data_IF_391653516989
#
_entry.id   IF_391653516989
#
_cell.length_a   1.000
_cell.length_b   1.000
_cell.length_c   1.000
_cell.angle_alpha   90.00
_cell.angle_beta   90.00
_cell.angle_gamma   90.00
#
_symmetry.space_group_name_H-M   'P 1'
#
loop_
_entity.id
_entity.type
_entity.pdbx_description
1 polymer ?
#
# COMPACT_ATOMS: atom_id res chain seq x y z
N UNK A 1 -25.19 -15.53 7.32
CA UNK A 1 -25.29 -14.07 7.56
C UNK A 1 -25.24 -13.33 6.48
N UNK A 2 -25.68 -13.27 5.42
CA UNK A 2 -26.41 -12.08 4.61
C UNK A 2 -25.88 -10.74 4.78
N UNK A 3 -24.76 -10.29 4.60
CA UNK A 3 -24.11 -8.59 4.46
C UNK A 3 -24.57 -8.21 3.59
N UNK A 4 -26.01 -7.86 3.58
CA UNK A 4 -26.34 -6.39 2.76
C UNK A 4 -25.73 -5.29 2.39
N UNK A 5 -25.38 -5.36 1.15
CA UNK A 5 -23.87 -4.21 0.79
C UNK A 5 -25.22 -2.86 0.83
N UNK A 6 -24.88 -1.76 1.37
CA UNK A 6 -25.67 -1.09 1.88
C UNK A 6 -25.23 0.33 0.27
N UNK A 7 -25.79 0.23 -0.55
CA UNK A 7 -25.89 1.21 -1.71
C UNK A 7 -25.68 2.47 -1.34
N UNK A 8 -25.30 2.89 0.16
CA UNK A 8 -25.20 4.51 0.58
C UNK A 8 -23.77 4.78 1.56
N UNK A 9 -23.03 3.61 1.18
CA UNK A 9 -21.89 4.13 1.91
C UNK A 9 -21.05 4.44 0.96
N UNK A 10 -20.04 5.95 1.13
CA UNK A 10 -19.55 6.07 0.17
C UNK A 10 -18.16 5.78 -0.17
N UNK A 11 -17.94 5.53 -1.27
CA UNK A 11 -16.85 4.86 -1.18
C UNK A 11 -15.38 4.96 -0.90
N UNK A 12 -15.19 6.08 -0.42
CA UNK A 12 -14.28 6.96 0.65
C UNK A 12 -14.04 5.78 1.88
N UNK A 13 -15.07 5.43 2.61
CA UNK A 13 -15.29 4.25 3.53
C UNK A 13 -15.09 2.96 3.25
N UNK A 14 -15.26 2.94 2.38
CA UNK A 14 -15.31 1.41 2.03
C UNK A 14 -13.35 1.22 1.61
N UNK A 15 -12.61 1.98 1.49
CA UNK A 15 -11.51 2.38 1.46
C UNK A 15 -10.90 2.54 2.55
N UNK A 16 -11.23 3.20 3.61
CA UNK A 16 -10.96 3.51 4.40
C UNK A 16 -10.53 2.18 5.36
N UNK A 17 -12.18 1.14 5.05
CA UNK A 17 -12.33 0.00 5.72
C UNK A 17 -10.95 -0.92 4.99
N UNK A 18 -10.80 -1.28 4.32
CA UNK A 18 -9.69 -1.67 3.58
C UNK A 18 -8.43 -1.49 3.96
N UNK A 19 -8.03 -0.17 4.25
CA UNK A 19 -6.87 0.02 4.97
C UNK A 19 -6.78 -0.29 6.34
N UNK A 20 -7.92 -0.06 6.81
CA UNK A 20 -8.06 -0.98 8.54
C UNK A 20 -7.77 -3.14 8.06
N UNK A 21 -8.48 -3.02 7.62
CA UNK A 21 -8.23 -4.77 7.23
C UNK A 21 -6.75 -5.44 6.79
N UNK A 22 -6.32 -4.29 5.98
CA UNK A 22 -4.68 -4.07 5.58
C UNK A 22 -4.23 -4.28 6.73
N UNK A 23 -3.98 -3.64 7.30
CA UNK A 23 -3.37 -3.59 8.90
C UNK A 23 -3.58 -4.49 10.06
N UNK A 24 -4.40 -5.45 9.61
CA UNK A 24 -4.56 -6.45 10.33
C UNK A 24 -3.78 -7.62 10.09
N UNK A 25 -3.19 -7.28 8.81
CA UNK A 25 -2.95 -8.81 8.19
C UNK A 25 -1.16 -8.81 8.60
N UNK A 26 -0.89 -8.52 9.88
CA UNK A 26 0.65 -8.19 9.40
C UNK A 26 1.06 -6.94 8.77
N UNK A 27 0.67 -5.56 9.16
CA UNK A 27 1.26 -4.86 8.29
C UNK A 27 2.72 -4.36 9.33
N UNK A 28 3.46 -3.74 8.18
CA UNK A 28 4.94 -3.85 8.79
C UNK A 28 5.53 -2.70 7.48
N UNK A 29 5.83 -1.45 7.80
CA UNK A 29 6.48 -0.62 6.92
C UNK A 29 7.74 -1.62 6.30
N UNK A 30 8.72 -0.96 5.35
CA UNK A 30 9.80 -1.37 4.64
C UNK A 30 10.88 -1.16 5.63
N UNK A 31 11.11 0.02 6.86
CA UNK A 31 11.33 0.60 7.52
C UNK A 31 11.85 -0.58 9.06
N UNK A 32 10.35 -0.75 9.38
CA UNK A 32 10.64 -1.38 10.56
C UNK A 32 10.89 -2.91 10.17
N UNK A 33 10.38 -3.41 9.01
CA UNK A 33 11.25 -4.62 8.28
C UNK A 33 12.57 -4.44 8.23
N UNK A 34 12.75 -3.80 7.51
CA UNK A 34 14.57 -3.93 7.84
C UNK A 34 15.25 -3.76 9.28
N UNK A 35 14.26 -3.00 10.47
CA UNK A 35 14.86 -2.79 11.95
C UNK A 35 14.74 -4.66 12.67
N UNK A 36 13.50 -5.19 12.56
CA UNK A 36 13.01 -6.26 12.51
C UNK A 36 14.58 -7.26 12.07
N UNK A 37 14.12 -7.40 10.68
CA UNK A 37 15.93 -7.97 10.29
C UNK A 37 16.97 -8.05 11.12
N UNK A 38 17.35 -6.75 11.34
CA UNK A 38 18.66 -6.24 11.90
C UNK A 38 18.68 -6.61 13.19
N UNK A 39 17.81 -6.91 13.72
CA UNK A 39 17.47 -7.12 15.56
C UNK A 39 17.39 -8.60 15.85
N UNK A 40 17.03 -9.24 14.41
CA UNK A 40 17.13 -10.69 14.76
C UNK A 40 15.23 -11.23 14.96
N UNK A 41 14.55 -10.26 14.82
CA UNK A 41 13.33 -10.49 15.59
C UNK A 41 12.29 -11.70 14.07
N UNK A 42 12.64 -10.93 12.68
CA UNK A 42 12.16 -11.27 11.78
C UNK A 42 13.69 -12.15 10.87
N UNK A 43 13.40 -13.03 10.39
CA UNK A 43 14.11 -13.39 8.64
C UNK A 43 14.31 -12.93 7.74
N UNK A 44 15.17 -12.49 7.25
CA UNK A 44 14.95 -11.65 5.56
C UNK A 44 14.43 -12.96 5.07
N UNK A 45 13.50 -12.56 4.10
CA UNK A 45 12.76 -13.60 3.01
C UNK A 45 13.94 -13.74 1.87
N UNK A 46 14.54 -14.98 1.66
CA UNK A 46 15.33 -15.31 0.09
C UNK A 46 14.54 -14.85 -1.19
N UNK A 47 14.77 -14.02 -1.83
CA UNK A 47 14.33 -13.83 -3.06
C UNK A 47 13.60 -14.94 -3.99
N UNK A 48 14.38 -15.93 -4.16
CA UNK A 48 14.27 -17.30 -4.72
C UNK A 48 13.59 -18.58 -3.44
N UNK A 49 12.79 -18.01 -2.39
CA UNK A 49 12.76 -18.64 -1.47
C UNK A 49 11.38 -19.72 -1.60
N UNK A 50 11.15 -20.95 -1.89
CA UNK A 50 9.68 -21.37 -1.74
C UNK A 50 8.80 -20.98 -1.10
N UNK A 51 7.67 -20.00 -1.33
CA UNK A 51 6.88 -19.40 -0.54
C UNK A 51 5.70 -20.06 0.63
N UNK A 52 6.00 -21.64 -0.08
CA UNK A 52 4.87 -22.39 0.76
C UNK A 52 5.90 -23.02 2.21
N UNK A 53 7.17 -22.86 1.67
CA UNK A 53 7.99 -23.10 2.62
C UNK A 53 8.43 -22.34 3.72
N UNK A 54 8.34 -21.14 3.24
CA UNK A 54 8.77 -19.86 4.06
C UNK A 54 7.85 -20.07 4.65
N UNK A 55 6.45 -19.60 4.73
CA UNK A 55 5.39 -19.53 5.75
C UNK A 55 5.02 -20.68 6.38
N UNK A 56 4.89 -22.01 5.95
CA UNK A 56 4.81 -22.70 7.00
C UNK A 56 6.17 -22.94 8.16
N UNK A 57 7.22 -22.18 7.79
CA UNK A 57 8.25 -22.20 8.79
C UNK A 57 7.89 -20.42 9.68
N UNK A 58 7.38 -19.84 9.27
CA UNK A 58 7.07 -18.34 9.36
C UNK A 58 5.67 -17.79 9.35
N UNK A 59 4.47 -18.48 9.63
CA UNK A 59 3.47 -18.08 9.59
C UNK A 59 2.61 -17.23 10.23
N UNK A 60 3.25 -16.40 11.01
CA UNK A 60 3.07 -14.80 11.35
C UNK A 60 3.69 -13.95 10.88
N UNK A 61 4.66 -13.89 9.87
CA UNK A 61 5.93 -13.30 9.03
C UNK A 61 4.97 -12.68 8.02
N UNK A 62 5.36 -11.09 7.80
CA UNK A 62 4.90 -10.38 6.87
C UNK A 62 4.92 -10.75 5.42
N UNK A 63 6.48 -11.06 5.18
CA UNK A 63 5.74 -12.16 3.94
C UNK A 63 5.72 -13.14 3.77
N UNK A 64 4.75 -14.03 4.83
CA UNK A 64 4.43 -15.10 4.69
C UNK A 64 3.48 -15.25 3.67
N UNK A 65 2.97 -16.22 2.71
CA UNK A 65 2.37 -15.84 1.42
C UNK A 65 1.00 -15.96 1.95
N UNK A 66 0.20 -16.46 3.11
CA UNK A 66 -1.04 -16.46 2.77
C UNK A 66 -1.26 -14.89 4.12
N UNK A 67 -0.45 -14.42 4.43
CA UNK A 67 -0.24 -13.05 4.81
C UNK A 67 -0.29 -11.87 3.94
N UNK A 68 1.02 -11.56 2.91
CA UNK A 68 1.06 -11.07 1.94
C UNK A 68 0.03 -11.21 1.10
N UNK A 69 -0.50 -12.57 0.73
CA UNK A 69 -1.70 -12.43 -0.17
C UNK A 69 -2.85 -11.48 0.40
N UNK A 70 -3.08 -11.73 1.57
CA UNK A 70 -4.38 -10.60 2.14
C UNK A 70 -4.30 -9.74 1.95
N UNK A 71 -3.02 -9.18 2.01
CA UNK A 71 -2.80 -7.50 1.82
C UNK A 71 -2.96 -7.10 0.78
N UNK A 72 -2.24 -7.59 -0.38
CA UNK A 72 -2.24 -7.83 -1.67
C UNK A 72 -3.70 -7.67 -2.52
N UNK A 73 -4.54 -8.79 -2.09
CA UNK A 73 -5.77 -8.38 -2.01
C UNK A 73 -6.68 -6.91 -1.87
N UNK A 74 -6.25 -6.48 -0.21
CA UNK A 74 -6.65 -5.32 -0.43
C UNK A 74 -6.07 -4.28 -0.67
N UNK A 75 -4.95 -4.40 -1.35
CA UNK A 75 -4.32 -3.22 -2.05
C UNK A 75 -5.12 -3.33 -3.69
N UNK A 76 -5.10 -4.22 -4.13
CA UNK A 76 -6.16 -3.94 -5.17
C UNK A 76 -7.05 -3.73 -5.50
N UNK A 77 -7.65 -3.69 -4.21
CA UNK A 77 -9.39 -3.57 -3.82
C UNK A 77 -9.43 -1.95 -3.37
N UNK A 78 -8.69 -1.68 -2.80
CA UNK A 78 -8.27 -0.31 -2.70
C UNK A 78 -7.93 0.76 -3.87
N UNK A 79 -7.08 -0.04 -4.97
CA UNK A 79 -6.35 0.73 -5.97
C UNK A 79 -7.79 1.06 -7.05
N UNK A 80 -9.08 -0.28 -7.04
CA UNK A 80 -10.16 -0.46 -7.96
C UNK A 80 -11.22 0.79 -7.42
N UNK A 81 -11.11 0.83 -6.60
CA UNK A 81 -12.29 1.82 -5.68
C UNK A 81 -11.83 3.18 -6.01
N UNK A 82 -10.23 3.37 -5.59
CA UNK A 82 -10.09 4.79 -5.97
C UNK A 82 -10.04 4.93 -7.57
N UNK A 83 -10.32 3.94 -7.91
CA UNK A 83 -10.52 4.52 -10.03
C UNK A 83 -12.32 4.49 -10.25
N UNK A 84 -13.33 4.30 -8.66
CA UNK A 84 -14.56 4.58 -8.88
C UNK A 84 -14.77 5.95 -8.79
N UNK A 85 -13.74 7.01 -7.94
CA UNK A 85 -13.87 7.80 -7.15
C UNK A 85 -14.21 9.11 -8.70
N UNK A 86 -15.06 10.01 -8.28
CA UNK A 86 -15.80 11.09 -8.86
C UNK A 86 -15.29 12.65 -7.54
N UNK A 87 -15.70 12.11 -6.74
CA UNK A 87 -14.90 13.40 -5.84
C UNK A 87 -13.43 13.53 -5.64
N UNK A 88 -13.19 14.40 -4.84
CA UNK A 88 -11.99 15.02 -3.74
C UNK A 88 -12.15 13.66 -2.73
N UNK A 89 -10.93 13.22 -2.11
CA UNK A 89 -10.64 11.95 -1.58
C UNK A 89 -10.49 12.86 -0.05
N UNK A 90 -11.10 12.84 1.20
CA UNK A 90 -11.15 13.02 2.44
C UNK A 90 -9.71 13.16 2.96
N UNK A 91 -8.98 13.81 3.52
CA UNK A 91 -7.59 13.77 3.92
C UNK A 91 -6.90 12.82 5.17
N UNK A 92 -8.10 12.00 6.03
CA UNK A 92 -8.13 11.05 6.38
C UNK A 92 -7.61 9.37 5.67
N UNK A 93 -9.11 9.49 4.43
CA UNK A 93 -7.97 8.50 3.78
C UNK A 93 -6.94 8.51 3.13
N UNK A 94 -6.72 9.65 2.57
CA UNK A 94 -5.47 10.49 2.10
C UNK A 94 -4.43 9.80 2.44
N UNK A 95 -4.00 9.87 4.06
CA UNK A 95 -3.47 9.92 5.16
C UNK A 95 -2.71 8.01 5.06
N UNK A 96 -4.63 7.47 5.17
CA UNK A 96 -4.28 6.04 5.17
C UNK A 96 -3.72 5.35 4.20
N UNK A 97 -3.77 5.99 2.94
CA UNK A 97 -2.85 5.19 1.56
C UNK A 97 -1.37 5.70 1.47
N UNK A 98 -1.67 7.11 2.41
CA UNK A 98 0.07 7.35 2.57
C UNK A 98 1.06 6.37 3.26
N UNK A 99 0.40 5.85 4.47
CA UNK A 99 1.14 5.07 5.17
C UNK A 99 1.08 3.35 4.72
N UNK A 100 0.37 3.12 3.73
CA UNK A 100 0.60 1.92 3.40
C UNK A 100 1.39 2.19 1.72
N UNK A 101 1.87 3.43 1.14
CA UNK A 101 2.93 3.51 0.61
C UNK A 101 3.95 3.03 1.08
N UNK A 102 4.37 2.72 2.46
CA UNK A 102 5.46 2.33 2.91
C UNK A 102 5.71 0.32 3.56
N UNK A 103 4.21 -0.19 2.94
CA UNK A 103 4.81 -1.79 2.84
C UNK A 103 6.03 -2.44 2.94
N UNK A 104 6.15 -3.32 3.68
CA UNK A 104 7.19 -3.79 2.96
C UNK A 104 6.96 -4.70 2.01
N UNK A 105 6.05 -4.99 1.46
CA UNK A 105 5.59 -5.78 0.29
C UNK A 105 5.85 -4.61 -0.98
N UNK A 106 6.71 -4.78 -1.94
CA UNK A 106 6.62 -4.04 -3.03
C UNK A 106 5.03 -4.18 -4.17
N UNK A 107 4.24 -4.60 -4.02
CA UNK A 107 3.12 -5.33 -4.64
C UNK A 107 2.21 -4.11 -4.09
N UNK A 108 2.27 -4.23 -2.98
CA UNK A 108 0.87 -2.77 -2.17
C UNK A 108 1.68 -1.79 -2.32
N UNK A 109 3.13 -0.92 -2.41
CA UNK A 109 3.84 0.21 -2.26
C UNK A 109 3.38 0.24 -4.10
N UNK A 110 3.42 -0.47 -5.17
CA UNK A 110 2.99 -0.57 -6.37
C UNK A 110 1.14 -0.06 -6.75
N UNK A 111 0.53 -0.40 -5.95
CA UNK A 111 -0.90 -0.36 -6.06
C UNK A 111 -1.15 1.09 -5.09
N UNK A 112 -0.32 1.53 -4.15
CA UNK A 112 -0.92 2.86 -3.26
C UNK A 112 -0.14 4.02 -4.28
N UNK A 113 0.93 3.55 -5.26
CA UNK A 113 1.82 4.74 -5.82
C UNK A 113 0.75 5.07 -7.24
N UNK A 114 0.19 3.85 -8.07
CA UNK A 114 -0.98 4.01 -8.87
C UNK A 114 -2.10 4.69 -8.55
N UNK A 115 -2.54 4.58 -7.29
CA UNK A 115 -3.79 4.67 -6.58
C UNK A 115 -3.53 6.76 -5.95
N UNK A 116 -2.17 6.96 -6.12
CA UNK A 116 -2.00 8.26 -6.12
C UNK A 116 -2.03 9.02 -7.14
N UNK A 117 -1.65 8.35 -7.86
CA UNK A 117 -1.64 9.44 -9.76
C UNK A 117 -2.94 9.51 -10.36
N UNK A 118 -3.88 8.85 -9.54
CA UNK A 118 -5.51 8.81 -9.52
C UNK A 118 -5.78 9.64 -9.18
N UNK A 119 -5.64 9.77 -7.71
CA UNK A 119 -6.15 10.64 -6.85
C UNK A 119 -5.13 11.89 -6.60
N UNK A 120 -4.79 12.45 -7.15
CA UNK A 120 -3.63 13.32 -7.41
C UNK A 120 -3.86 14.53 -6.53
N UNK A 121 -3.12 14.72 -4.90
CA UNK A 121 -3.12 15.42 -4.30
C UNK A 121 -1.71 16.22 -3.95
N UNK A 122 -1.53 17.41 -3.56
CA UNK A 122 -0.33 18.04 -3.51
C UNK A 122 0.49 17.47 -2.29
N UNK A 123 -0.46 17.27 -0.94
CA UNK A 123 -0.27 16.74 0.33
C UNK A 123 0.90 15.40 -0.07
N UNK A 124 0.30 14.53 -0.74
CA UNK A 124 0.79 12.65 -1.83
C UNK A 124 2.35 13.53 -1.75
N UNK A 125 2.94 14.61 -2.44
CA UNK A 125 4.23 14.83 -2.72
C UNK A 125 5.36 14.74 -2.01
N UNK A 126 5.41 15.34 -0.23
CA UNK A 126 6.17 15.07 0.46
C UNK A 126 6.57 12.98 0.77
N UNK A 127 5.29 12.31 0.87
CA UNK A 127 5.26 11.24 1.28
C UNK A 127 6.14 10.33 -0.40
N UNK A 128 4.99 10.98 -1.64
CA UNK A 128 6.16 10.36 -2.38
C UNK A 128 7.74 10.54 -3.35
N UNK A 129 8.37 11.48 -2.74
CA UNK A 129 9.60 12.20 -2.63
C UNK A 129 10.26 11.10 -1.56
N UNK A 130 9.89 10.83 -0.95
CA UNK A 130 10.48 9.75 0.50
C UNK A 130 10.03 8.39 -0.43
N UNK A 131 9.41 8.09 -0.88
CA UNK A 131 9.58 7.14 -1.02
C UNK A 131 10.42 6.86 -2.68
N UNK A 132 10.65 7.90 -3.59
CA UNK A 132 11.36 7.05 -4.48
C UNK A 132 12.53 7.31 -4.27
N UNK A 133 13.02 8.29 -3.37
CA UNK A 133 14.44 8.62 -2.64
C UNK A 133 15.02 6.60 -1.82
N UNK A 134 13.89 6.18 -1.61
CA UNK A 134 13.74 4.92 -0.47
C UNK A 134 13.65 3.45 -1.13
N UNK A 135 12.95 3.15 -2.33
CA UNK A 135 13.06 2.57 -2.82
C UNK A 135 14.01 2.21 -3.81
N UNK A 136 14.89 0.87 -3.52
CA UNK A 136 15.59 -0.15 -3.70
C UNK A 136 15.72 -0.76 -4.90
N UNK A 137 14.67 -1.83 -4.48
CA UNK A 137 14.10 -2.92 -4.71
C UNK A 137 13.43 -3.46 -6.56
N UNK A 138 12.36 -2.42 -6.49
CA UNK A 138 11.29 -2.51 -7.75
C UNK A 138 11.02 -1.17 -8.48
N UNK A 139 12.13 -1.93 -9.66
CA UNK A 139 11.90 -0.66 -10.89
C UNK A 139 9.79 -0.47 -11.13
N UNK A 140 9.00 -1.26 -10.99
CA UNK A 140 7.76 -1.33 -11.42
C UNK A 140 7.46 0.18 -10.35
N UNK A 141 8.05 -0.25 -9.05
CA UNK A 141 7.22 1.02 -7.75
C UNK A 141 7.85 1.96 -8.56
N UNK A 142 9.31 2.31 -8.60
CA UNK A 142 10.12 3.40 -9.08
C UNK A 142 9.23 4.21 -9.76
N UNK A 143 8.63 3.84 -11.33
CA UNK A 143 8.26 4.39 -12.66
C UNK A 143 6.71 4.44 -11.59
N UNK A 144 6.01 3.87 -11.08
CA UNK A 144 4.46 4.09 -10.77
C UNK A 144 4.98 5.50 -10.06
N UNK A 145 5.88 5.72 -9.21
CA UNK A 145 6.13 6.70 -8.04
C UNK A 145 6.59 7.87 -8.61
N UNK A 146 7.26 8.04 -9.71
CA UNK A 146 7.42 8.88 -10.42
C UNK A 146 5.92 9.52 -11.56
N UNK A 147 5.40 8.82 -11.86
CA UNK A 147 4.50 9.07 -12.63
C UNK A 147 3.20 9.94 -11.34
N UNK A 148 2.72 9.12 -10.43
CA UNK A 148 2.28 9.58 -9.20
C UNK A 148 2.80 11.06 -8.80
N UNK A 149 4.00 11.11 -8.65
CA UNK A 149 4.76 12.41 -8.49
C UNK A 149 4.62 13.45 -9.48
N UNK A 150 4.74 13.20 -10.58
CA UNK A 150 4.21 14.13 -11.94
C UNK A 150 2.46 14.32 -11.80
N UNK A 151 1.77 13.29 -11.55
CA UNK A 151 0.07 13.74 -11.56
C UNK A 151 0.08 14.57 -10.20
N UNK A 152 0.92 14.37 -9.27
CA UNK A 152 0.36 15.65 -7.87
C UNK A 152 1.06 17.16 -8.00
N UNK A 153 2.30 16.87 -9.21
CA UNK A 153 3.00 17.75 -9.64
C UNK A 153 2.33 18.79 -10.14
N UNK A 154 1.53 18.25 -11.05
CA UNK A 154 0.93 19.16 -12.06
C UNK A 154 -0.81 19.28 -11.70
N UNK A 155 -1.35 18.68 -10.78
CA UNK A 155 -2.32 19.09 -9.72
C UNK A 155 -2.15 20.43 -8.67
N UNK A 156 -0.88 20.14 -7.96
CA UNK A 156 -0.85 21.75 -7.41
C UNK A 156 -0.19 22.62 -8.24
N UNK A 157 0.11 22.75 -9.74
CA UNK A 157 0.18 23.93 -10.43
C UNK A 157 -1.30 24.49 -10.54
N UNK A 158 -2.38 23.72 -10.65
CA UNK A 158 -3.47 24.24 -11.32
C UNK A 158 -4.98 24.54 -9.99
N UNK A 159 -3.78 23.89 -8.95
CA UNK A 159 -5.40 24.09 -7.66
C UNK A 159 -4.65 25.86 -7.04
#
# INVERSE_FOLDING_TARGET
MNIQINANVPIFKEIDALVIELKTYHFCSVDEYNKKIGSGELVKKPVMADDFEFAAKNPGHPLALNVRMKRIRCGDDILRKVRELESVVPDETLAGIHELLFDCCPTIRLSMAEALSIIPSKDSIPHLKRLAETETESPMVKNATDQALAACENFAMKA
#
